data_IF_592303902210
#
_entry.id   IF_592303902210
#
_cell.length_a   1.000
_cell.length_b   1.000
_cell.length_c   1.000
_cell.angle_alpha   90.00
_cell.angle_beta   90.00
_cell.angle_gamma   90.00
#
_symmetry.space_group_name_H-M   'P 1'
#
loop_
_entity.id
_entity.type
_entity.pdbx_description
1 polymer ?
#
# COMPACT_ATOMS: atom_id res chain seq x y z
N UNK A 1 1.16 27.66 -19.10
CA UNK A 1 0.54 26.46 -20.00
C UNK A 1 1.45 26.39 -21.02
N UNK A 2 2.13 27.07 -22.02
CA UNK A 2 3.08 26.99 -23.11
C UNK A 2 4.33 26.54 -23.10
N UNK A 3 4.51 27.27 -21.68
CA UNK A 3 6.06 26.77 -21.11
C UNK A 3 5.97 25.52 -20.48
N UNK A 4 5.11 25.09 -19.94
CA UNK A 4 4.80 23.60 -19.73
C UNK A 4 4.53 22.97 -20.49
N UNK A 5 4.10 22.92 -21.58
CA UNK A 5 4.10 21.72 -22.49
C UNK A 5 5.46 21.90 -23.07
N UNK A 6 6.14 22.54 -23.52
CA UNK A 6 7.30 22.82 -23.95
C UNK A 6 8.26 22.07 -22.85
N UNK A 7 8.03 21.85 -21.69
CA UNK A 7 8.83 21.00 -20.43
C UNK A 7 8.18 19.77 -20.83
N UNK A 8 6.87 19.42 -20.95
CA UNK A 8 6.80 17.92 -20.94
C UNK A 8 7.27 17.31 -22.23
N UNK A 9 6.96 18.10 -23.14
CA UNK A 9 7.52 18.10 -24.58
C UNK A 9 9.51 17.26 -24.53
N UNK A 10 9.96 18.35 -23.84
CA UNK A 10 11.62 18.50 -23.77
C UNK A 10 11.68 16.83 -22.63
N UNK A 11 11.71 17.28 -21.43
CA UNK A 11 11.88 16.00 -20.59
C UNK A 11 11.95 14.79 -20.86
N UNK A 12 11.11 13.94 -21.54
CA UNK A 12 11.39 12.35 -21.94
C UNK A 12 12.39 12.35 -23.31
N UNK A 13 12.56 13.40 -23.88
CA UNK A 13 13.06 13.20 -24.69
C UNK A 13 14.93 13.60 -24.41
N UNK A 14 15.28 15.10 -23.27
CA UNK A 14 16.59 14.49 -22.52
C UNK A 14 17.30 13.38 -22.07
N UNK A 15 15.92 13.07 -21.44
CA UNK A 15 16.37 11.52 -21.08
C UNK A 15 17.43 10.15 -21.71
N UNK A 16 16.16 10.20 -22.91
CA UNK A 16 16.90 9.44 -23.79
C UNK A 16 18.29 10.04 -24.51
N UNK A 17 18.30 11.15 -24.93
CA UNK A 17 20.02 11.84 -25.14
C UNK A 17 20.69 11.85 -24.34
N UNK A 18 20.69 11.59 -23.07
CA UNK A 18 21.46 11.42 -22.39
C UNK A 18 22.22 10.15 -21.83
N UNK A 19 20.97 9.28 -22.30
CA UNK A 19 21.24 7.30 -22.08
C UNK A 19 22.17 7.35 -23.48
N UNK A 20 21.59 8.17 -24.64
CA UNK A 20 22.41 7.82 -26.11
C UNK A 20 23.98 8.58 -25.39
N UNK A 21 24.16 9.56 -25.07
CA UNK A 21 25.77 9.73 -24.70
C UNK A 21 26.19 8.94 -23.74
N UNK A 22 25.49 8.45 -22.72
CA UNK A 22 26.52 7.25 -21.76
C UNK A 22 26.29 6.01 -22.40
N UNK A 23 25.65 5.68 -23.18
CA UNK A 23 25.95 4.46 -24.49
C UNK A 23 26.81 4.63 -25.50
N UNK A 24 27.48 5.41 -25.53
CA UNK A 24 28.94 6.24 -26.61
C UNK A 24 29.94 6.14 -26.04
N UNK A 25 29.97 6.83 -24.60
CA UNK A 25 31.11 6.52 -23.97
C UNK A 25 31.43 5.42 -23.33
N UNK A 26 30.27 4.61 -22.93
CA UNK A 26 30.54 3.78 -21.82
C UNK A 26 30.50 2.56 -22.80
N UNK A 27 29.47 2.50 -23.78
CA UNK A 27 28.95 1.39 -24.95
C UNK A 27 27.57 1.14 -24.09
N UNK A 28 27.09 0.26 -25.32
CA UNK A 28 25.29 -0.23 -24.89
C UNK A 28 25.13 -1.42 -23.83
N UNK A 29 26.61 -1.93 -23.96
CA UNK A 29 26.68 -3.19 -22.82
C UNK A 29 26.82 -3.16 -21.29
N UNK A 30 27.48 -1.65 -21.24
CA UNK A 30 27.91 -1.48 -19.70
C UNK A 30 26.41 -1.33 -18.71
N UNK A 31 25.33 -0.96 -19.83
CA UNK A 31 23.97 0.04 -18.55
C UNK A 31 23.28 -1.26 -18.35
N UNK A 32 23.69 -2.49 -19.20
CA UNK A 32 22.84 -3.72 -18.61
C UNK A 32 23.26 -4.75 -17.68
N UNK A 33 25.31 -4.41 -17.65
CA UNK A 33 25.86 -5.63 -16.85
C UNK A 33 25.41 -4.56 -15.03
N UNK A 34 25.92 -3.21 -15.55
CA UNK A 34 25.87 -2.26 -14.55
C UNK A 34 24.27 -3.19 -13.37
N UNK A 35 23.28 -2.95 -14.13
CA UNK A 35 21.83 -3.11 -13.64
C UNK A 35 21.74 -4.39 -13.09
N UNK A 36 22.87 -5.32 -13.85
CA UNK A 36 22.50 -6.70 -13.48
C UNK A 36 23.03 -7.11 -12.34
N UNK A 37 24.43 -6.54 -12.20
CA UNK A 37 25.20 -6.48 -10.88
C UNK A 37 24.56 -5.92 -9.49
N UNK A 38 23.86 -4.66 -9.85
CA UNK A 38 23.11 -3.96 -9.02
C UNK A 38 21.78 -4.63 -8.33
N UNK A 39 21.26 -5.44 -9.76
CA UNK A 39 20.31 -6.19 -8.81
C UNK A 39 20.47 -7.09 -8.09
N UNK A 40 21.84 -8.27 -8.44
CA UNK A 40 22.38 -9.05 -8.22
C UNK A 40 22.64 -8.66 -6.38
N UNK A 41 23.64 -7.20 -6.47
CA UNK A 41 23.63 -7.05 -4.90
C UNK A 41 22.51 -6.64 -4.14
N UNK A 42 21.40 -5.80 -4.77
CA UNK A 42 20.49 -5.51 -3.82
C UNK A 42 19.22 -7.34 -3.64
N UNK A 43 19.40 -8.08 -4.58
CA UNK A 43 18.80 -9.12 -4.06
C UNK A 43 19.73 -9.99 -3.09
N UNK A 44 21.00 -10.28 -2.17
CA UNK A 44 21.53 -10.61 -1.77
C UNK A 44 21.25 -9.69 -0.38
N UNK A 45 21.58 -8.35 -0.45
CA UNK A 45 21.10 -7.30 0.76
C UNK A 45 19.92 -8.37 1.17
N UNK A 46 18.76 -8.51 0.28
CA UNK A 46 17.35 -8.08 1.01
C UNK A 46 17.20 -9.84 1.98
N UNK A 47 18.15 -10.27 1.18
CA UNK A 47 18.46 -12.03 1.63
C UNK A 47 18.81 -12.22 2.79
N UNK A 48 20.40 -11.48 2.84
CA UNK A 48 20.67 -11.54 4.15
C UNK A 48 20.25 -10.53 5.49
N UNK A 49 19.34 -9.47 4.99
CA UNK A 49 18.10 -8.55 6.07
C UNK A 49 17.17 -9.68 6.38
N UNK A 50 16.96 -10.47 5.41
CA UNK A 50 15.78 -11.47 6.29
C UNK A 50 15.65 -12.54 7.23
N UNK A 51 17.50 -13.19 6.49
CA UNK A 51 17.62 -14.48 7.31
C UNK A 51 18.09 -14.12 8.53
N UNK A 52 18.30 -12.99 9.40
CA UNK A 52 18.61 -12.08 10.81
C UNK A 52 17.07 -11.58 11.58
N UNK A 53 16.37 -12.04 10.52
CA UNK A 53 14.83 -11.75 11.12
C UNK A 53 14.40 -13.37 11.73
N UNK A 54 14.25 -13.20 13.01
CA UNK A 54 13.37 -14.46 13.44
C UNK A 54 11.86 -14.73 12.84
N UNK A 55 11.99 -15.64 12.00
CA UNK A 55 10.46 -15.75 11.36
C UNK A 55 9.43 -16.35 12.56
N UNK A 56 9.26 -14.81 13.48
CA UNK A 56 7.57 -15.07 13.54
C UNK A 56 6.49 -15.09 13.13
N UNK A 57 6.37 -14.93 11.72
CA UNK A 57 5.11 -14.84 10.69
C UNK A 57 4.52 -16.07 10.30
N UNK A 58 4.73 -17.28 10.63
CA UNK A 58 3.97 -17.98 10.23
C UNK A 58 2.73 -18.80 11.16
N UNK A 59 2.19 -18.20 12.63
CA UNK A 59 1.21 -18.39 13.11
C UNK A 59 0.02 -16.87 12.65
N UNK A 60 -0.23 -16.93 11.76
CA UNK A 60 -1.69 -16.64 11.33
C UNK A 60 -2.47 -16.53 12.73
N UNK A 61 -2.99 -15.47 13.83
CA UNK A 61 -4.01 -15.51 14.56
C UNK A 61 -5.51 -15.72 13.94
N UNK A 62 -6.27 -16.67 13.91
CA UNK A 62 -7.25 -16.53 13.79
C UNK A 62 -7.99 -15.22 14.14
N UNK A 63 -7.85 -14.15 13.43
CA UNK A 63 -8.79 -13.06 13.75
C UNK A 63 -9.92 -13.23 14.48
N UNK A 64 -10.50 -13.48 15.46
CA UNK A 64 -12.14 -13.56 16.10
C UNK A 64 -12.54 -12.96 15.05
N UNK A 65 -13.56 -13.59 14.26
CA UNK A 65 -14.73 -13.33 13.45
C UNK A 65 -15.40 -12.36 14.31
N UNK A 66 -15.72 -11.39 14.51
CA UNK A 66 -16.82 -10.55 15.20
C UNK A 66 -18.43 -11.90 15.18
N UNK A 67 -18.57 -12.27 15.98
CA UNK A 67 -20.01 -12.99 16.30
C UNK A 67 -21.14 -12.02 15.91
N UNK A 68 -21.30 -12.02 14.37
CA UNK A 68 -22.95 -11.51 14.40
C UNK A 68 -24.02 -12.24 14.30
N UNK A 69 -23.80 -13.54 15.49
CA UNK A 69 -24.79 -14.22 15.66
C UNK A 69 -25.51 -14.45 16.70
N UNK A 70 -25.04 -13.55 17.65
CA UNK A 70 -25.83 -13.21 19.08
C UNK A 70 -26.81 -11.89 18.77
N UNK A 71 -26.89 -11.51 18.03
CA UNK A 71 -28.36 -10.46 18.11
C UNK A 71 -29.58 -10.86 17.80
N UNK A 72 -29.50 -12.43 17.29
CA UNK A 72 -30.76 -13.23 16.22
C UNK A 72 -32.04 -13.66 17.32
N UNK A 73 -30.99 -14.29 18.23
CA UNK A 73 -32.41 -14.72 19.54
C UNK A 73 -32.46 -14.62 20.72
N UNK A 74 -32.75 -12.32 20.66
CA UNK A 74 -32.78 -11.89 21.97
C UNK A 74 -34.39 -11.55 21.41
N UNK A 75 -35.19 -12.33 22.16
CA UNK A 75 -36.73 -11.84 22.49
C UNK A 75 -36.80 -10.46 22.68
N UNK A 76 -37.47 -9.56 21.43
CA UNK A 76 -37.70 -8.31 21.66
C UNK A 76 -38.43 -7.86 23.32
N UNK A 77 -38.29 -6.98 23.90
CA UNK A 77 -38.85 -6.52 24.88
C UNK A 77 -39.90 -6.47 24.51
N UNK A 78 -41.44 -6.69 25.06
CA UNK A 78 -42.47 -6.06 24.64
C UNK A 78 -42.36 -4.27 24.92
N UNK A 79 -42.67 -3.21 23.75
CA UNK A 79 -43.20 -1.94 24.14
C UNK A 79 -44.00 -1.83 24.99
N UNK A 80 -43.64 -1.01 26.50
CA UNK A 80 -44.27 -0.55 26.98
C UNK A 80 -45.40 0.39 26.55
N UNK A 81 -46.40 0.44 25.67
CA UNK A 81 -47.10 1.45 25.70
C UNK A 81 -48.20 1.92 26.71
N UNK A 82 -48.52 2.75 26.67
CA UNK A 82 -48.70 4.50 26.77
C UNK A 82 -49.00 4.40 28.60
N UNK A 83 -48.50 5.53 29.32
CA UNK A 83 -48.95 5.64 30.37
C UNK A 83 -48.74 6.99 30.25
N UNK A 84 -49.98 7.86 29.77
CA UNK A 84 -50.44 9.56 30.20
C UNK A 84 -51.59 8.96 31.53
N UNK A 85 -51.55 9.67 32.20
CA UNK A 85 -52.54 10.80 32.68
C UNK A 85 -52.07 11.63 33.45
N UNK A 86 -52.29 13.21 33.16
CA UNK A 86 -52.66 14.25 33.67
C UNK A 86 -52.02 15.60 34.34
N UNK A 87 -52.36 16.34 33.78
CA UNK A 87 -52.01 17.54 34.31
C UNK A 87 -52.85 18.15 36.07
N UNK A 88 -52.50 18.91 36.61
CA UNK A 88 -51.83 20.46 36.50
C UNK A 88 -51.34 21.21 37.62
N UNK A 89 -50.75 22.18 37.15
CA UNK A 89 -51.59 23.45 38.16
C UNK A 89 -50.35 24.48 38.26
N UNK A 90 -49.85 25.61 38.27
CA UNK A 90 -50.99 26.76 37.99
C UNK A 90 -50.42 28.07 37.30
#
# INVERSE_FOLDING_TARGET
MLLTALFLAIAPRTIIFIVFVLVIFFGAKRIPELFRGLGQGVKEFKNATQEDRPEYRDQQPQQPQPTQQQYRDQPVPPANQPQNPTQPRY
#
